data_IF_829109763418
#
_entry.id   IF_829109763418
#
_cell.length_a   1.000
_cell.length_b   1.000
_cell.length_c   1.000
_cell.angle_alpha   90.00
_cell.angle_beta   90.00
_cell.angle_gamma   90.00
#
_symmetry.space_group_name_H-M   'P 1'
#
loop_
_entity.id
_entity.type
_entity.pdbx_description
1 polymer ?
#
# COMPACT_ATOMS: atom_id res chain seq x y z
N UNK A 1 6.55 28.66 -9.43
CA UNK A 1 7.27 27.74 -8.21
C UNK A 1 5.79 26.88 -8.63
N UNK A 2 4.79 26.99 -8.51
CA UNK A 2 3.41 26.06 -8.70
C UNK A 2 3.48 24.97 -9.85
N UNK A 3 4.68 25.50 -11.03
CA UNK A 3 4.87 24.39 -12.04
C UNK A 3 5.88 23.03 -11.58
N UNK A 4 6.34 23.51 -10.70
CA UNK A 4 7.81 22.59 -10.16
C UNK A 4 7.03 21.42 -9.31
N UNK A 5 6.44 22.13 -8.82
CA UNK A 5 5.45 21.40 -7.36
C UNK A 5 4.22 20.73 -8.21
N UNK A 6 3.23 20.77 -9.19
CA UNK A 6 2.72 20.53 -10.16
C UNK A 6 3.76 19.19 -10.75
N UNK A 7 4.50 19.49 -11.08
CA UNK A 7 5.26 18.14 -12.31
C UNK A 7 5.75 17.38 -11.30
N UNK A 8 6.14 17.42 -9.77
CA UNK A 8 6.75 16.60 -9.22
C UNK A 8 5.48 16.05 -8.80
N UNK A 9 4.38 16.25 -8.40
CA UNK A 9 3.06 15.50 -7.99
C UNK A 9 2.97 15.07 -9.28
N UNK A 10 2.70 15.24 -10.34
CA UNK A 10 2.30 14.20 -11.87
C UNK A 10 3.37 13.23 -11.61
N UNK A 11 4.53 13.14 -11.58
CA UNK A 11 5.25 12.84 -11.39
C UNK A 11 5.27 11.48 -10.09
N UNK A 12 5.36 12.01 -8.77
CA UNK A 12 4.56 11.09 -7.69
C UNK A 12 3.37 10.24 -8.47
N UNK A 13 2.22 10.65 -8.71
CA UNK A 13 1.18 9.94 -9.16
C UNK A 13 1.41 9.18 -10.43
N UNK A 14 2.06 9.45 -11.02
CA UNK A 14 2.26 8.42 -12.24
C UNK A 14 3.60 7.53 -12.12
N UNK A 15 4.42 7.27 -10.85
CA UNK A 15 5.60 6.48 -10.29
C UNK A 15 4.55 5.61 -9.32
N UNK A 16 3.87 5.97 -9.23
CA UNK A 16 2.46 5.51 -7.93
C UNK A 16 1.54 4.12 -9.06
N UNK A 17 0.98 4.85 -10.24
CA UNK A 17 0.32 4.30 -10.88
C UNK A 17 0.97 2.97 -11.64
N UNK A 18 2.25 3.34 -12.05
CA UNK A 18 3.04 2.15 -12.60
C UNK A 18 3.50 1.22 -11.88
N UNK A 19 3.60 1.21 -10.35
CA UNK A 19 3.44 0.65 -9.00
C UNK A 19 2.68 -0.36 -8.88
N UNK A 20 1.50 0.39 -9.30
CA UNK A 20 0.53 -0.62 -8.72
C UNK A 20 0.14 -1.85 -9.74
N UNK A 21 0.25 -1.07 -11.30
CA UNK A 21 0.03 -1.91 -12.26
C UNK A 21 1.69 -3.21 -12.42
N UNK A 22 2.44 -2.72 -11.67
CA UNK A 22 3.25 -3.68 -11.75
C UNK A 22 3.14 -4.79 -10.85
N UNK A 23 2.85 -4.06 -9.26
CA UNK A 23 2.41 -5.11 -8.36
C UNK A 23 1.07 -6.03 -8.67
N UNK A 24 0.16 -5.61 -9.33
CA UNK A 24 -1.06 -6.24 -10.14
C UNK A 24 -0.52 -7.40 -10.82
N UNK A 25 0.54 -7.01 -11.75
CA UNK A 25 1.16 -8.54 -12.80
C UNK A 25 1.91 -9.20 -11.75
N UNK A 26 2.57 -8.92 -10.24
CA UNK A 26 3.41 -10.03 -9.57
C UNK A 26 2.41 -10.31 -8.51
N UNK A 27 1.03 -10.46 -8.35
CA UNK A 27 0.17 -10.89 -7.33
C UNK A 27 -0.14 -12.35 -7.84
N UNK A 28 -0.04 -13.75 -6.99
CA UNK A 28 -0.42 -15.00 -7.15
C UNK A 28 -1.69 -14.56 -8.13
N UNK A 29 -1.95 -16.06 -8.56
CA UNK A 29 -3.37 -16.21 -9.34
C UNK A 29 -4.32 -16.13 -8.57
N UNK A 30 -4.46 -16.71 -6.96
CA UNK A 30 -5.13 -16.24 -6.47
C UNK A 30 -5.92 -15.16 -5.97
N UNK A 31 -5.06 -14.17 -6.41
CA UNK A 31 -5.07 -12.71 -5.60
C UNK A 31 -4.18 -11.97 -4.13
N UNK A 32 -3.97 -13.17 -3.23
CA UNK A 32 -3.35 -13.26 -1.98
C UNK A 32 -2.45 -12.19 -1.51
N UNK A 33 -2.47 -11.16 -1.25
CA UNK A 33 -1.24 -10.19 -0.76
C UNK A 33 -0.51 -10.68 0.47
N UNK A 34 -1.43 -11.46 1.31
CA UNK A 34 -1.04 -11.76 2.55
C UNK A 34 -2.02 -12.35 3.62
N UNK A 35 -1.84 -13.40 4.37
CA UNK A 35 -2.72 -14.00 5.23
C UNK A 35 -1.79 -14.48 6.43
N UNK A 36 -3.18 -13.83 7.48
CA UNK A 36 -2.58 -13.73 8.86
C UNK A 36 -3.91 -14.67 9.71
N UNK A 37 -3.60 -15.58 10.42
CA UNK A 37 -4.25 -16.06 11.99
C UNK A 37 -5.09 -15.11 12.81
N UNK A 38 -6.16 -14.73 12.69
CA UNK A 38 -6.53 -13.27 13.64
C UNK A 38 -6.86 -14.13 15.27
N UNK A 39 -6.48 -14.75 16.29
CA UNK A 39 -7.25 -14.65 17.48
C UNK A 39 -7.47 -14.08 17.81
N UNK A 40 -8.93 -14.44 18.25
CA UNK A 40 -10.12 -13.13 19.17
C UNK A 40 -10.00 -13.50 20.04
N UNK A 41 -9.86 -12.40 21.48
CA UNK A 41 -10.39 -12.85 22.40
C UNK A 41 -11.87 -13.64 23.00
N UNK A 42 -11.92 -14.64 23.33
CA UNK A 42 -13.61 -15.09 23.65
C UNK A 42 -13.71 -15.21 22.67
N UNK A 43 -13.75 -15.40 21.30
CA UNK A 43 -13.75 -16.04 20.17
C UNK A 43 -13.42 -17.00 18.78
N UNK A 44 -13.96 -17.61 18.38
CA UNK A 44 -13.24 -18.34 17.47
C UNK A 44 -12.67 -17.96 16.54
N UNK A 45 -11.08 -18.07 16.28
CA UNK A 45 -9.74 -17.69 15.10
C UNK A 45 -10.27 -17.60 13.85
N UNK A 46 -9.73 -16.84 13.32
CA UNK A 46 -10.32 -16.22 11.72
C UNK A 46 -9.51 -15.95 11.19
N UNK A 47 -8.92 -16.37 9.78
CA UNK A 47 -7.92 -16.54 9.03
C UNK A 47 -8.60 -15.23 8.58
N UNK A 48 -7.66 -14.28 7.92
CA UNK A 48 -7.70 -13.03 7.94
C UNK A 48 -6.52 -13.00 6.29
N UNK A 49 -7.18 -12.75 4.79
CA UNK A 49 -6.66 -12.96 3.75
C UNK A 49 -7.16 -11.21 3.36
N UNK A 50 -5.87 -10.67 3.08
CA UNK A 50 -6.27 -9.51 2.08
C UNK A 50 -5.08 -9.74 0.67
N UNK A 51 -6.22 -9.84 -0.08
CA UNK A 51 -6.46 -9.73 -1.51
C UNK A 51 -6.34 -8.38 -2.34
N UNK A 52 -5.78 -8.89 -3.55
CA UNK A 52 -5.08 -7.71 -4.48
C UNK A 52 -6.17 -7.42 -5.47
N UNK A 53 -7.10 -6.39 -5.64
CA UNK A 53 -6.92 -5.32 -5.32
C UNK A 53 -8.05 -4.34 -3.79
N UNK A 54 -6.98 -4.60 -2.88
CA UNK A 54 -7.90 -4.25 -1.53
C UNK A 54 -9.09 -5.03 -1.27
N UNK A 55 -9.19 -6.27 -0.98
CA UNK A 55 -10.46 -6.90 -0.39
C UNK A 55 -9.42 -7.73 0.39
N UNK A 56 -10.70 -7.31 1.70
CA UNK A 56 -10.42 -8.37 3.13
C UNK A 56 -11.50 -9.58 2.87
N UNK A 57 -11.09 -10.90 3.23
CA UNK A 57 -11.83 -12.03 3.46
C UNK A 57 -11.58 -12.14 5.03
N UNK A 58 -12.63 -12.59 5.38
CA UNK A 58 -13.03 -13.28 7.27
C UNK A 58 -12.82 -14.48 7.15
N UNK A 59 -12.20 -15.52 7.38
CA UNK A 59 -12.35 -16.89 6.60
C UNK A 59 -11.85 -17.66 8.02
N UNK A 60 -13.16 -19.13 7.86
CA UNK A 60 -12.68 -19.87 9.03
C UNK A 60 -11.62 -20.63 9.07
N UNK A 61 -11.00 -21.30 10.13
CA UNK A 61 -9.20 -21.69 9.84
C UNK A 61 -9.93 -22.84 9.29
N UNK A 62 -9.13 -23.59 8.62
CA UNK A 62 -9.65 -25.39 8.21
C UNK A 62 -9.94 -25.55 6.71
N UNK A 63 -11.30 -24.96 6.97
CA UNK A 63 -12.32 -24.80 6.60
C UNK A 63 -12.89 -24.39 5.21
N UNK A 64 -11.68 -22.98 5.22
CA UNK A 64 -12.14 -22.40 4.16
C UNK A 64 -13.29 -21.22 4.36
N UNK A 65 -14.38 -21.49 4.79
CA UNK A 65 -15.14 -20.89 4.62
C UNK A 65 -15.72 -19.63 4.70
N UNK A 66 -16.17 -18.38 3.86
CA UNK A 66 -16.11 -17.09 4.01
C UNK A 66 -16.89 -16.81 4.51
N UNK A 67 -16.13 -16.05 6.12
CA UNK A 67 -17.32 -15.34 7.03
C UNK A 67 -17.85 -13.66 6.87
N UNK A 68 -16.52 -12.94 6.16
CA UNK A 68 -17.24 -12.30 5.11
C UNK A 68 -16.10 -11.69 4.34
N UNK A 69 -16.36 -10.66 3.62
CA UNK A 69 -15.79 -10.02 2.36
C UNK A 69 -16.28 -8.25 2.65
N UNK A 70 -15.40 -7.76 2.96
CA UNK A 70 -14.95 -6.41 2.88
C UNK A 70 -13.94 -5.42 1.79
N UNK A 71 -14.07 -4.30 1.17
CA UNK A 71 -13.46 -3.92 0.68
C UNK A 71 -12.90 -2.85 1.39
N UNK A 72 -11.25 -2.39 1.71
CA UNK A 72 -10.14 -1.78 2.61
C UNK A 72 -10.98 -0.38 3.32
N UNK A 73 -11.15 -0.02 1.79
CA UNK A 73 -12.13 1.69 2.27
C UNK A 73 -13.41 1.76 3.14
N UNK A 74 -13.49 0.24 3.74
CA UNK A 74 -15.09 0.75 4.21
C UNK A 74 -15.35 -0.50 5.66
N UNK A 75 -13.70 -1.15 6.01
CA UNK A 75 -13.25 -1.79 6.76
C UNK A 75 -13.22 -1.27 7.87
N UNK A 76 -13.07 0.33 7.86
CA UNK A 76 -13.03 0.90 9.23
C UNK A 76 -14.70 1.18 9.70
N UNK A 77 -15.44 1.41 8.71
CA UNK A 77 -17.18 1.87 9.07
C UNK A 77 -17.07 0.03 10.00
N UNK A 78 -17.31 -1.18 8.72
CA UNK A 78 -18.24 -2.20 8.67
C UNK A 78 -17.45 -3.36 9.74
N UNK A 79 -16.03 -2.85 9.86
CA UNK A 79 -15.19 -4.36 10.51
C UNK A 79 -14.08 -3.64 10.95
N UNK A 80 -14.35 -2.66 12.22
CA UNK A 80 -13.37 -1.79 13.10
C UNK A 80 -12.47 -2.64 13.59
N UNK A 81 -13.09 -4.09 14.15
CA UNK A 81 -11.96 -4.89 14.96
C UNK A 81 -10.97 -5.26 13.60
N UNK A 82 -11.29 -5.82 12.51
CA UNK A 82 -10.57 -6.20 11.73
C UNK A 82 -9.81 -5.25 10.92
N UNK A 83 -10.24 -3.86 10.85
CA UNK A 83 -9.36 -2.79 10.53
C UNK A 83 -7.98 -2.38 11.33
N UNK A 84 -8.31 -2.68 12.93
CA UNK A 84 -7.19 -2.54 13.91
C UNK A 84 -6.75 -3.60 14.33
N UNK A 85 -6.73 -4.92 13.32
CA UNK A 85 -5.78 -5.60 13.53
C UNK A 85 -4.78 -6.01 12.04
N UNK A 86 -5.44 -5.24 10.97
CA UNK A 86 -4.60 -5.11 9.72
C UNK A 86 -3.77 -3.91 9.72
N UNK A 87 -4.24 -2.84 10.70
CA UNK A 87 -3.26 -1.96 11.41
C UNK A 87 -2.22 -2.20 11.93
N UNK A 88 -2.32 -2.94 12.80
CA UNK A 88 -1.22 -3.67 13.78
C UNK A 88 -0.15 -4.42 12.78
N UNK A 89 -0.96 -5.28 11.96
CA UNK A 89 -0.19 -6.39 10.92
C UNK A 89 0.80 -4.99 9.83
N UNK A 90 0.20 -4.21 9.67
CA UNK A 90 0.75 -3.40 8.51
C UNK A 90 2.12 -2.08 9.45
N UNK A 91 1.90 -2.11 10.60
CA UNK A 91 3.19 -1.83 11.51
C UNK A 91 4.20 -2.66 11.69
N UNK A 92 3.86 -4.07 11.56
CA UNK A 92 5.17 -4.95 11.33
C UNK A 92 5.67 -5.41 10.04
N UNK A 93 5.25 -4.20 9.06
CA UNK A 93 6.05 -3.79 7.82
C UNK A 93 5.15 -4.13 6.74
N UNK A 94 5.92 -4.47 5.04
CA UNK A 94 5.37 -4.68 3.89
C UNK A 94 4.71 -6.20 4.17
N UNK A 95 3.73 -6.15 3.71
CA UNK A 95 3.17 -7.38 3.12
C UNK A 95 4.40 -8.20 1.98
N UNK A 96 4.40 -7.57 1.26
CA UNK A 96 5.12 -7.64 0.03
C UNK A 96 6.08 -6.48 -0.63
N UNK A 97 7.33 -6.55 -0.77
CA UNK A 97 8.09 -6.15 -1.78
C UNK A 97 8.57 -6.45 -2.76
N UNK A 98 9.17 -5.39 -3.60
CA UNK A 98 9.72 -5.69 -4.80
C UNK A 98 10.65 -4.24 -5.58
N UNK A 99 11.33 -4.97 -6.67
CA UNK A 99 11.90 -4.12 -7.13
C UNK A 99 11.59 -3.64 -8.67
N UNK A 100 11.34 -2.17 -9.00
CA UNK A 100 11.06 -1.66 -10.22
C UNK A 100 12.28 -1.53 -10.79
N UNK A 101 12.75 -1.70 -12.33
CA UNK A 101 13.99 -0.77 -13.11
C UNK A 101 12.96 -0.12 -13.75
N UNK A 102 12.38 1.06 -14.07
CA UNK A 102 11.86 2.53 -15.14
C UNK A 102 13.35 2.16 -16.24
N UNK A 103 12.52 2.84 -17.41
CA UNK A 103 13.95 2.67 -18.65
C UNK A 103 14.21 3.52 -18.15
N UNK A 104 14.06 4.87 -17.50
CA UNK A 104 14.63 6.07 -17.70
C UNK A 104 15.16 6.38 -16.29
N UNK A 105 14.32 6.11 -15.41
CA UNK A 105 14.44 5.88 -13.86
C UNK A 105 15.40 5.61 -13.05
N UNK A 106 15.99 6.02 -11.71
CA UNK A 106 16.17 5.41 -10.52
C UNK A 106 16.02 3.56 -10.23
N UNK A 107 16.50 2.43 -9.89
CA UNK A 107 15.76 1.88 -9.46
C UNK A 107 14.66 2.45 -8.61
N UNK A 108 13.81 1.46 -8.23
CA UNK A 108 12.77 1.78 -6.91
C UNK A 108 12.35 0.60 -6.51
N UNK A 109 12.33 0.83 -5.19
CA UNK A 109 11.67 -0.11 -4.10
C UNK A 109 10.22 0.22 -3.57
N UNK A 110 9.32 -0.73 -4.55
CA UNK A 110 7.78 -0.86 -4.24
C UNK A 110 7.54 -1.67 -3.29
N UNK A 111 6.92 -1.39 -2.56
CA UNK A 111 6.11 -2.09 -1.41
C UNK A 111 4.59 -2.00 -0.99
N UNK A 112 4.11 -3.04 -0.55
CA UNK A 112 2.40 -2.76 0.10
C UNK A 112 2.32 -3.10 1.32
N UNK A 113 1.45 -2.54 2.40
CA UNK A 113 1.48 -3.39 3.56
C UNK A 113 -0.11 -4.20 3.69
N UNK A 114 -0.37 -4.50 4.61
CA UNK A 114 -1.76 -5.23 5.10
C UNK A 114 -2.69 -3.94 4.88
N UNK A 115 -2.83 -2.78 4.53
CA UNK A 115 -3.76 -1.63 4.57
C UNK A 115 -3.89 -1.59 3.00
N UNK A 116 -2.50 -2.13 2.38
CA UNK A 116 -2.78 -2.24 0.68
C UNK A 116 -2.39 -0.33 0.56
N UNK A 117 -1.49 0.14 1.62
CA UNK A 117 -0.46 1.36 0.79
C UNK A 117 0.50 0.92 0.54
N UNK A 118 0.90 1.20 -0.91
CA UNK A 118 1.74 1.21 -1.91
C UNK A 118 2.41 2.23 -1.76
N UNK A 119 3.96 1.97 -1.41
CA UNK A 119 4.64 3.00 -1.17
C UNK A 119 6.18 2.88 -2.07
N UNK A 120 6.57 3.99 -2.83
CA UNK A 120 7.41 3.82 -3.53
C UNK A 120 8.80 4.48 -2.93
N UNK A 121 9.88 3.81 -2.71
CA UNK A 121 11.12 4.67 -2.38
C UNK A 121 12.15 4.37 -3.70
N UNK A 122 13.20 5.18 -3.81
CA UNK A 122 14.03 5.13 -4.64
C UNK A 122 15.39 3.85 -3.59
N UNK A 123 15.51 3.07 -4.42
CA UNK A 123 16.25 1.80 -3.73
C UNK A 123 17.35 2.17 -3.46
N UNK A 124 18.09 3.37 -3.79
CA UNK A 124 19.75 3.86 -3.54
C UNK A 124 19.88 4.79 -2.12
N UNK A 125 18.90 5.85 -1.88
CA UNK A 125 18.32 6.51 -1.23
C UNK A 125 17.94 6.33 0.28
N UNK A 126 16.77 5.68 -0.19
CA UNK A 126 15.43 5.02 0.71
C UNK A 126 14.66 6.00 0.73
N UNK A 127 15.00 7.64 0.27
CA UNK A 127 14.00 8.58 -0.14
C UNK A 127 12.02 8.10 -0.68
N UNK A 128 11.39 8.27 0.18
CA UNK A 128 10.07 7.96 -0.47
C UNK A 128 9.36 8.75 -1.44
N UNK A 129 9.38 8.40 -2.30
CA UNK A 129 9.00 8.95 -3.90
C UNK A 129 7.63 9.13 -3.97
N UNK A 130 6.50 7.94 -4.18
CA UNK A 130 5.39 8.37 -3.57
C UNK A 130 4.60 7.54 -2.42
N UNK A 131 3.06 7.49 -2.11
CA UNK A 131 2.76 7.07 -1.11
C UNK A 131 0.94 7.18 -1.36
N UNK A 132 0.35 5.76 -1.33
CA UNK A 132 -0.96 5.74 -1.73
C UNK A 132 -1.99 6.03 -0.41
N UNK A 133 -2.94 5.89 -0.94
CA UNK A 133 -4.35 5.65 0.42
C UNK A 133 -4.55 4.99 0.91
N UNK A 134 -4.75 4.42 1.45
CA UNK A 134 -4.98 2.97 2.19
C UNK A 134 -6.35 2.17 1.23
N UNK A 135 -6.48 1.12 0.85
CA UNK A 135 -7.33 0.66 0.10
C UNK A 135 -7.23 1.33 -1.33
N UNK A 136 -6.49 1.92 -1.87
CA UNK A 136 -7.14 2.74 -3.07
C UNK A 136 -4.99 3.05 -3.38
N UNK A 137 -4.86 1.76 -4.03
CA UNK A 137 -3.46 1.91 -4.60
C UNK A 137 -2.49 2.61 -5.29
N UNK A 138 -3.16 3.06 -6.29
CA UNK A 138 -3.13 4.01 -7.68
C UNK A 138 -3.62 5.43 -7.23
N UNK A 139 -3.88 6.10 -6.06
CA UNK A 139 -4.29 7.19 -5.56
C UNK A 139 -3.14 8.19 -4.45
N UNK A 140 -2.82 8.84 -4.85
CA UNK A 140 -1.69 9.93 -4.14
C UNK A 140 -2.28 9.97 -3.09
N UNK A 141 -1.54 9.53 -1.63
CA UNK A 141 -2.03 10.31 -0.20
C UNK A 141 -2.43 11.72 -0.42
N UNK A 142 -3.50 12.24 0.01
CA UNK A 142 -3.70 13.93 0.32
C UNK A 142 -2.36 14.35 1.28
N UNK A 143 -1.70 15.20 0.96
CA UNK A 143 -1.04 15.98 1.48
C UNK A 143 0.75 15.34 0.92
N UNK A 144 0.73 14.54 0.45
CA UNK A 144 2.44 13.93 -0.28
C UNK A 144 2.85 14.84 -0.64
N UNK A 145 3.66 15.49 -0.30
CA UNK A 145 4.78 16.58 -0.66
C UNK A 145 6.01 16.13 -1.47
N UNK A 146 5.83 15.61 -2.66
CA UNK A 146 7.28 15.04 -3.36
C UNK A 146 8.41 16.30 -3.34
N UNK A 147 7.87 17.29 -3.17
CA UNK A 147 9.03 18.45 -2.91
C UNK A 147 8.66 19.58 -2.25
N UNK A 148 9.78 19.90 -1.30
CA UNK A 148 8.96 21.01 -0.02
C UNK A 148 9.92 22.81 -0.90
N UNK A 149 8.56 23.44 -0.82
CA UNK A 149 9.69 24.36 -0.74
C UNK A 149 10.94 24.91 -0.92
N UNK A 150 11.25 24.63 0.47
CA UNK A 150 12.72 24.33 1.01
C UNK A 150 13.65 23.97 0.16
N UNK A 151 12.97 22.49 -0.76
CA UNK A 151 13.92 21.78 -1.63
C UNK A 151 14.19 22.89 -3.04
N UNK A 152 13.32 23.80 -3.47
CA UNK A 152 13.59 24.78 -4.57
C UNK A 152 14.33 25.88 -4.18
N UNK A 153 14.50 26.10 -2.90
CA UNK A 153 15.48 27.56 -2.93
C UNK A 153 16.86 27.29 -2.92
N UNK A 154 17.21 28.58 -3.71
CA UNK A 154 18.34 28.50 -4.42
C UNK A 154 19.48 28.57 -3.48
N UNK A 155 20.60 27.28 -3.25
CA UNK A 155 21.55 27.48 -2.88
C UNK A 155 22.68 27.92 -3.03
N UNK A 156 22.79 29.22 -1.90
CA UNK A 156 24.48 29.91 -2.37
C UNK A 156 25.29 29.31 -2.02
N UNK A 157 26.05 28.93 -2.77
CA UNK A 157 26.87 27.97 -2.33
C UNK A 157 28.19 28.67 -3.42
#
# INVERSE_FOLDING_TARGET
>A
MDKALAAAHDSAQHCLQAAADALALKMPADGVMCSSLWRRSGRKPVTVLVLWPCWVLEVQPGTGAVIAETHIAELQAKRPQTAAFLQRTAESGPAKSMFLCPPQSRRQRVTVDALCVVRVHDAKTGELRAESEPGQPGVLRVGFEPLTPADLAPRLT
#
